data_IF_485533795252
#
_entry.id   IF_485533795252
#
_cell.length_a   1.000
_cell.length_b   1.000
_cell.length_c   1.000
_cell.angle_alpha   90.00
_cell.angle_beta   90.00
_cell.angle_gamma   90.00
#
_symmetry.space_group_name_H-M   'P 1'
#
loop_
_entity.id
_entity.type
_entity.pdbx_description
1 polymer ?
#
# COMPACT_ATOMS: atom_id res chain seq x y z
N UNK A 1 6.29 -5.58 19.23
CA UNK A 1 5.46 -6.46 17.37
C UNK A 1 6.96 -7.05 17.05
N UNK A 2 6.81 -8.14 16.53
CA UNK A 2 7.67 -8.87 15.74
C UNK A 2 7.59 -8.48 13.98
N UNK A 3 8.97 -8.51 13.10
CA UNK A 3 9.06 -7.65 11.73
C UNK A 3 7.99 -8.53 11.19
N UNK A 4 8.12 -9.48 11.23
CA UNK A 4 7.56 -10.95 10.11
C UNK A 4 5.71 -10.55 10.73
N UNK A 5 5.10 -9.79 11.87
CA UNK A 5 4.01 -9.43 12.23
C UNK A 5 3.48 -8.02 11.36
N UNK A 6 4.49 -7.37 11.61
CA UNK A 6 4.19 -5.98 10.95
C UNK A 6 4.08 -5.71 8.50
N UNK A 7 4.98 -6.86 8.68
CA UNK A 7 5.14 -6.91 6.91
C UNK A 7 4.34 -8.02 6.49
N UNK A 8 3.28 -8.73 7.57
CA UNK A 8 2.40 -9.53 7.37
C UNK A 8 0.85 -8.67 7.22
N UNK A 9 0.68 -7.15 8.19
CA UNK A 9 -0.43 -6.29 8.59
C UNK A 9 0.15 -5.46 7.44
N UNK A 10 1.10 -5.01 7.37
CA UNK A 10 1.29 -3.83 6.19
C UNK A 10 0.26 -3.74 4.86
N UNK A 11 0.25 -4.86 4.52
CA UNK A 11 -0.63 -4.91 2.88
C UNK A 11 -2.00 -5.10 3.80
N UNK A 12 -2.80 -5.12 4.89
CA UNK A 12 -3.79 -5.65 4.93
C UNK A 12 -5.09 -3.72 4.56
N UNK A 13 -4.06 -2.33 4.24
CA UNK A 13 -4.63 -1.44 4.07
C UNK A 13 -5.16 -1.38 2.77
N UNK A 14 -4.39 -2.18 2.05
CA UNK A 14 -4.25 -2.11 0.55
C UNK A 14 -5.91 -1.59 0.03
N UNK A 15 -7.00 -2.26 0.45
CA UNK A 15 -8.53 -2.05 0.03
C UNK A 15 -8.89 -0.65 0.58
N UNK A 16 -8.40 0.05 1.38
CA UNK A 16 -8.99 1.04 1.45
C UNK A 16 -8.14 2.19 1.40
N UNK A 17 -6.67 1.85 1.17
CA UNK A 17 -6.34 2.93 0.75
C UNK A 17 -6.44 3.23 -0.99
N UNK A 18 -6.52 2.36 -2.05
CA UNK A 18 -7.08 1.95 -3.29
C UNK A 18 -8.69 2.60 -3.24
N UNK A 19 -9.27 2.46 -2.34
CA UNK A 19 -10.96 2.82 -2.45
C UNK A 19 -11.13 4.48 -1.96
N UNK A 20 -10.20 5.11 -0.35
CA UNK A 20 -10.11 6.63 -0.59
C UNK A 20 -9.40 7.36 -1.89
N UNK A 21 -8.53 6.78 -2.26
CA UNK A 21 -7.86 7.27 -3.49
C UNK A 21 -8.60 7.24 -4.58
N UNK A 22 -9.42 6.29 -5.18
CA UNK A 22 -10.61 6.18 -6.03
C UNK A 22 -11.59 7.06 -6.07
N UNK A 23 -12.30 7.01 -4.52
CA UNK A 23 -13.22 8.23 -4.37
C UNK A 23 -12.61 9.47 -4.38
N UNK A 24 -11.41 9.90 -4.22
CA UNK A 24 -11.02 11.50 -4.00
C UNK A 24 -10.71 11.26 -5.74
N UNK A 25 -10.30 10.57 -6.72
CA UNK A 25 -9.58 10.90 -8.14
C UNK A 25 -11.08 10.78 -8.65
N UNK A 26 -12.50 10.76 -8.59
CA UNK A 26 -13.36 10.45 -9.28
C UNK A 26 -13.49 9.47 -9.90
N UNK A 27 -13.43 8.27 -9.51
CA UNK A 27 -13.08 7.05 -10.28
C UNK A 27 -14.75 6.27 -10.24
N UNK A 28 -15.13 5.97 -11.61
CA UNK A 28 -16.71 5.76 -11.64
C UNK A 28 -16.53 4.54 -10.98
N UNK A 29 -17.70 4.55 -10.02
CA UNK A 29 -18.43 3.08 -9.13
C UNK A 29 -17.50 3.47 -7.89
N UNK A 30 -16.76 4.16 -7.46
CA UNK A 30 -15.90 4.51 -5.98
C UNK A 30 -16.39 5.95 -5.49
N UNK A 31 -16.98 6.61 -6.81
CA UNK A 31 -17.65 8.25 -6.12
C UNK A 31 -18.69 8.17 -5.59
N UNK A 32 -19.37 7.22 -5.42
CA UNK A 32 -21.13 6.71 -4.99
C UNK A 32 -21.85 7.26 -5.69
N UNK A 33 -21.88 7.69 -6.92
CA UNK A 33 -22.95 8.26 -7.86
C UNK A 33 -23.95 7.58 -8.07
N UNK A 34 -23.56 5.87 -8.31
CA UNK A 34 -24.18 4.75 -8.29
C UNK A 34 -24.57 3.75 -7.22
N UNK A 35 -24.26 4.56 -5.72
CA UNK A 35 -25.08 4.70 -4.67
C UNK A 35 -24.54 3.60 -3.83
N UNK A 36 -24.60 3.71 -2.35
CA UNK A 36 -23.86 3.05 -1.01
C UNK A 36 -23.27 1.27 -1.43
N UNK A 37 -24.55 1.18 -2.27
CA UNK A 37 -24.68 -0.70 -2.17
C UNK A 37 -23.37 -0.80 -3.13
N UNK A 38 -23.57 -0.20 -4.01
CA UNK A 38 -22.75 -0.50 -5.88
C UNK A 38 -21.02 -0.48 -4.90
N UNK A 39 -21.08 0.53 -3.98
CA UNK A 39 -19.53 1.02 -3.31
C UNK A 39 -19.30 0.19 -3.10
N UNK A 40 -19.96 -0.90 -1.73
CA UNK A 40 -19.64 -1.81 -0.71
C UNK A 40 -19.46 -2.98 -1.85
N UNK A 41 -20.85 -3.33 -2.44
CA UNK A 41 -20.13 -4.35 -3.53
C UNK A 41 -18.37 -4.11 -4.30
N UNK A 42 -18.30 -3.23 -4.62
CA UNK A 42 -17.04 -2.60 -5.23
C UNK A 42 -15.95 -3.25 -4.10
N UNK A 43 -16.27 -2.07 -3.03
CA UNK A 43 -15.05 -1.99 -2.09
C UNK A 43 -14.71 -3.69 -1.29
N UNK A 44 -15.59 -4.19 -1.40
CA UNK A 44 -15.73 -6.19 -0.79
C UNK A 44 -14.97 -7.24 -2.24
N UNK A 45 -15.25 -6.69 -3.71
CA UNK A 45 -14.67 -7.31 -4.57
C UNK A 45 -13.20 -7.05 -4.73
N UNK A 46 -12.92 -5.38 -4.75
CA UNK A 46 -11.57 -5.39 -4.91
C UNK A 46 -10.56 -5.67 -3.51
N UNK A 47 -11.46 -5.75 -2.26
CA UNK A 47 -10.99 -6.26 -1.50
C UNK A 47 -10.40 -7.55 -1.42
N UNK A 48 -10.86 -8.47 -2.00
CA UNK A 48 -11.06 -10.02 -2.66
C UNK A 48 -10.05 -10.01 -3.59
N UNK A 49 -9.66 -9.41 -4.44
CA UNK A 49 -8.68 -9.47 -5.47
C UNK A 49 -7.34 -8.63 -5.17
N UNK A 50 -7.14 -7.20 -4.53
CA UNK A 50 -6.41 -6.60 -4.01
C UNK A 50 -5.35 -7.39 -2.41
N UNK A 51 -6.10 -8.27 -1.90
CA UNK A 51 -4.82 -8.67 -0.92
C UNK A 51 -4.65 -9.71 -1.06
N UNK A 52 -4.37 -10.36 -1.95
CA UNK A 52 -4.11 -11.66 -1.95
C UNK A 52 -2.54 -11.25 -3.06
N UNK A 53 -2.95 -10.43 -4.09
CA UNK A 53 -2.12 -9.80 -4.75
C UNK A 53 -1.19 -8.72 -3.80
N UNK A 54 -1.31 -7.82 -2.97
CA UNK A 54 -0.75 -7.09 -2.63
C UNK A 54 0.46 -8.13 -1.05
N UNK A 55 0.00 -9.29 -1.06
CA UNK A 55 0.53 -10.26 -0.15
C UNK A 55 1.67 -10.70 -1.21
N UNK A 56 1.38 -11.40 -2.26
CA UNK A 56 2.56 -11.62 -3.29
C UNK A 56 2.99 -10.32 -3.59
N UNK A 57 2.76 -9.62 -3.88
CA UNK A 57 3.99 -8.42 -4.01
C UNK A 57 4.96 -7.96 -2.56
N UNK A 58 4.27 -8.11 -1.48
CA UNK A 58 5.22 -8.15 -0.11
C UNK A 58 5.57 -8.94 0.10
N UNK A 59 5.50 -9.97 0.14
CA UNK A 59 6.23 -11.36 0.55
C UNK A 59 7.34 -11.31 -0.68
N UNK A 60 7.40 -11.74 -2.56
CA UNK A 60 8.18 -11.86 -3.40
C UNK A 60 9.30 -10.56 -3.33
N UNK A 61 9.15 -9.37 -3.48
CA UNK A 61 9.36 -7.87 -3.47
C UNK A 61 9.70 -7.14 -2.22
N UNK A 62 8.50 -6.59 -1.56
CA UNK A 62 8.62 -6.29 -0.75
C UNK A 62 9.71 -6.37 0.59
N UNK A 63 9.58 -7.72 0.94
CA UNK A 63 10.47 -8.77 2.18
C UNK A 63 12.11 -8.53 1.63
N UNK A 64 11.97 -8.86 0.07
CA UNK A 64 13.73 -9.07 -0.17
C UNK A 64 14.20 -7.27 0.07
N UNK A 65 13.44 -6.26 -0.62
CA UNK A 65 13.29 -4.78 -0.58
C UNK A 65 14.03 -4.72 1.55
N UNK A 66 13.03 -4.44 1.77
CA UNK A 66 13.02 -4.59 3.40
C UNK A 66 14.44 -5.38 3.78
N UNK A 67 14.54 -6.64 3.45
CA UNK A 67 15.88 -6.80 4.36
C UNK A 67 17.42 -6.64 3.76
N UNK A 68 17.12 -5.97 2.41
CA UNK A 68 17.97 -5.28 2.08
C UNK A 68 18.56 -4.25 2.71
N UNK A 69 17.52 -3.29 2.55
CA UNK A 69 17.42 -2.23 3.59
C UNK A 69 18.02 -2.04 4.87
N UNK A 70 17.47 -3.40 5.77
CA UNK A 70 18.00 -3.45 7.28
C UNK A 70 19.60 -3.85 6.98
N UNK A 71 19.78 -4.50 6.22
CA UNK A 71 21.43 -5.21 6.10
C UNK A 71 22.42 -3.95 5.65
N UNK A 72 21.67 -2.84 5.05
CA UNK A 72 22.16 -2.04 5.18
C UNK A 72 22.29 -0.54 5.91
N UNK A 73 21.09 -1.14 7.05
CA UNK A 73 21.53 -0.09 8.10
C UNK A 73 20.15 1.37 7.64
N UNK A 74 19.75 1.29 6.88
CA UNK A 74 19.31 2.41 6.19
C UNK A 74 17.62 2.23 6.33
N UNK A 75 16.87 1.51 6.99
CA UNK A 75 15.26 1.45 7.55
C UNK A 75 14.88 2.09 7.82
N UNK A 76 14.46 3.95 7.18
CA UNK A 76 13.80 4.96 7.80
C UNK A 76 12.45 5.13 7.26
N UNK A 77 11.76 5.90 7.73
CA UNK A 77 10.19 6.49 6.89
C UNK A 77 10.59 6.54 5.61
N UNK A 78 11.60 7.39 4.69
CA UNK A 78 11.43 7.72 3.09
C UNK A 78 11.71 6.67 2.62
N UNK A 79 12.91 5.37 3.02
CA UNK A 79 13.52 4.12 2.37
C UNK A 79 12.01 3.34 2.16
N UNK A 80 11.31 3.16 3.45
CA UNK A 80 10.43 2.03 3.30
C UNK A 80 9.04 3.08 2.03
N UNK A 81 8.74 4.13 2.58
CA UNK A 81 7.73 4.70 2.10
C UNK A 81 8.10 4.55 -0.05
N UNK A 82 8.82 4.88 -0.06
CA UNK A 82 9.70 5.32 -1.59
C UNK A 82 9.74 3.99 -2.30
N UNK A 83 10.38 2.74 -1.31
CA UNK A 83 10.75 1.19 -1.46
C UNK A 83 9.27 0.89 -2.34
N UNK A 84 7.82 0.98 -0.93
CA UNK A 84 6.76 0.54 -1.53
C UNK A 84 5.83 1.08 -2.65
N UNK A 85 5.81 2.65 -2.97
CA UNK A 85 5.88 3.10 -3.89
C UNK A 85 6.26 2.49 -5.15
N UNK A 86 7.84 1.97 -5.18
CA UNK A 86 8.63 1.53 -6.18
C UNK A 86 7.99 0.07 -6.78
N UNK A 87 7.70 -0.59 -5.50
CA UNK A 87 7.19 -2.24 -5.47
C UNK A 87 5.78 -1.93 -6.46
N UNK A 88 5.32 -1.04 -5.78
CA UNK A 88 3.25 -1.06 -6.15
C UNK A 88 3.38 -0.61 -7.75
N UNK A 89 4.48 0.49 -8.28
CA UNK A 89 4.13 0.65 -9.69
C UNK A 89 5.42 -0.03 -10.27
N UNK A 90 5.77 -1.04 -10.07
CA UNK A 90 6.78 -2.70 -10.94
C UNK A 90 5.70 -2.49 -11.88
N UNK A 91 4.30 -3.12 -11.95
CA UNK A 91 3.58 -3.87 -12.97
C UNK A 91 3.17 -2.80 -14.31
N UNK A 92 2.87 -1.42 -13.87
CA UNK A 92 2.80 -0.43 -14.40
C UNK A 92 3.91 0.22 -15.03
N UNK A 93 5.08 0.11 -14.52
CA UNK A 93 6.54 0.08 -15.67
C UNK A 93 6.74 -0.57 -16.53
N UNK A 94 6.13 -1.77 -16.27
CA UNK A 94 6.14 -3.32 -17.15
C UNK A 94 5.16 -3.07 -18.38
N UNK A 95 3.89 -2.47 -18.37
CA UNK A 95 3.21 -2.53 -19.23
C UNK A 95 2.92 -0.83 -20.19
N UNK A 96 4.04 0.19 -19.14
CA UNK A 96 4.58 1.11 -19.96
C UNK A 96 4.42 1.36 -21.40
N UNK A 97 5.44 0.28 -21.62
CA UNK A 97 5.63 0.91 -23.65
C UNK A 97 5.01 0.10 -24.50
N UNK A 98 4.03 -0.25 -23.62
CA UNK A 98 2.23 -1.00 -24.34
C UNK A 98 1.33 -0.17 -24.26
N UNK A 99 1.12 0.70 -23.26
CA UNK A 99 0.08 1.62 -22.69
C UNK A 99 0.04 2.91 -22.47
N UNK A 100 -0.21 3.81 -23.66
CA UNK A 100 -0.47 5.35 -23.13
C UNK A 100 -1.35 5.95 -23.54
N UNK A 101 -1.51 6.84 -22.35
CA UNK A 101 -3.02 7.49 -22.15
C UNK A 101 -3.15 8.08 -20.84
N UNK A 102 -3.98 9.06 -20.14
CA UNK A 102 -4.72 9.20 -19.31
C UNK A 102 -5.30 8.04 -18.20
N UNK A 103 -5.91 7.07 -18.75
CA UNK A 103 -6.05 6.16 -17.76
C UNK A 103 -4.58 5.14 -17.31
N UNK A 104 -3.75 5.35 -17.55
CA UNK A 104 -2.65 4.69 -17.32
C UNK A 104 -1.74 5.77 -16.52
N UNK A 105 -1.93 6.76 -16.61
CA UNK A 105 -1.28 7.63 -15.35
C UNK A 105 -2.42 7.87 -13.94
N UNK A 106 -3.23 7.85 -14.52
CA UNK A 106 -5.11 7.55 -12.87
C UNK A 106 -4.41 6.09 -12.39
N UNK A 107 -4.06 4.93 -12.99
CA UNK A 107 -3.88 4.17 -12.46
C UNK A 107 -2.53 3.71 -12.05
N UNK A 108 -1.49 4.76 -12.75
CA UNK A 108 0.18 4.44 -11.51
C UNK A 108 -0.17 5.60 -10.45
N UNK A 109 -1.06 6.70 -10.76
CA UNK A 109 -1.50 7.49 -9.07
C UNK A 109 -1.66 7.02 -8.23
N UNK A 110 -2.46 5.93 -8.66
CA UNK A 110 -3.45 4.76 -7.80
C UNK A 110 -2.49 4.10 -6.80
N UNK A 111 -1.93 3.22 -7.55
CA UNK A 111 -0.92 2.53 -7.42
C UNK A 111 0.47 3.29 -6.68
N UNK A 112 1.08 4.01 -6.58
CA UNK A 112 1.76 5.06 -6.40
C UNK A 112 1.27 5.05 -4.73
N UNK A 113 -0.27 5.77 -4.92
CA UNK A 113 -0.50 6.15 -3.60
C UNK A 113 -0.96 5.02 -2.48
N UNK A 114 -1.52 3.97 -2.89
CA UNK A 114 -1.31 2.63 -2.23
C UNK A 114 -0.16 2.18 -2.16
N UNK A 115 0.86 1.96 -2.70
CA UNK A 115 2.25 1.88 -2.29
C UNK A 115 2.69 2.52 -1.46
N UNK A 116 2.36 3.90 -1.13
CA UNK A 116 3.07 4.83 -0.08
C UNK A 116 1.97 4.86 1.19
N UNK A 117 0.70 4.60 1.05
CA UNK A 117 0.03 4.01 2.18
C UNK A 117 0.57 2.94 2.82
N UNK A 118 0.94 1.71 2.23
CA UNK A 118 1.55 0.30 2.51
C UNK A 118 2.73 0.70 3.16
N UNK A 119 4.02 1.58 2.64
CA UNK A 119 5.23 1.60 3.44
C UNK A 119 4.91 2.31 4.55
N UNK A 120 4.07 3.26 4.70
CA UNK A 120 4.02 3.78 5.96
C UNK A 120 3.15 3.37 7.03
N UNK A 121 2.39 2.81 6.44
CA UNK A 121 1.67 1.59 7.37
C UNK A 121 2.79 0.55 8.39
N UNK A 122 3.64 -0.06 6.84
CA UNK A 122 4.77 -0.73 7.48
C UNK A 122 5.88 -0.05 8.70
N UNK A 123 6.05 1.03 8.09
CA UNK A 123 7.05 2.09 9.25
C UNK A 123 6.61 1.91 10.36
N UNK A 124 5.09 2.88 10.42
CA UNK A 124 4.38 2.75 11.85
C UNK A 124 4.41 1.88 12.75
N UNK A 125 4.03 -0.19 11.92
CA UNK A 125 3.87 -1.20 12.57
C UNK A 125 5.54 -1.52 13.04
N UNK A 126 6.28 -1.17 12.54
CA UNK A 126 7.92 -1.39 13.10
C UNK A 126 8.09 -0.71 13.72
N UNK A 127 7.50 0.37 14.31
CA UNK A 127 7.92 1.63 15.49
C UNK A 127 7.40 1.69 16.38
N UNK A 128 6.21 0.65 16.35
CA UNK A 128 4.73 0.72 17.36
C UNK A 128 5.05 0.02 18.52
N UNK A 129 5.91 -0.78 18.84
CA UNK A 129 6.89 -1.01 20.18
C UNK A 129 7.30 0.47 20.73
N UNK A 130 8.26 1.49 20.15
CA UNK A 130 8.62 2.49 20.41
C UNK A 130 7.94 3.68 20.57
N UNK A 131 6.76 3.51 19.87
CA UNK A 131 5.75 4.61 20.45
C UNK A 131 5.16 4.15 21.41
N UNK A 132 4.50 2.90 22.03
CA UNK A 132 3.80 2.54 22.69
C UNK A 132 4.91 2.37 24.15
N UNK A 133 6.03 2.01 23.98
CA UNK A 133 7.17 2.51 25.03
C UNK A 133 7.22 3.70 25.65
N UNK A 134 6.96 4.73 24.83
CA UNK A 134 7.00 6.33 24.80
C UNK A 134 5.70 6.78 25.60
N UNK A 135 4.43 5.95 25.22
CA UNK A 135 2.96 6.63 25.77
C UNK A 135 3.49 6.10 27.31
N UNK A 136 4.03 4.57 27.71
CA UNK A 136 3.04 3.77 28.72
C UNK A 136 4.73 4.57 29.85
N UNK A 137 5.52 5.70 29.62
CA UNK A 137 6.08 5.95 30.73
C UNK A 137 6.29 7.30 31.21
N UNK A 138 4.82 7.52 30.71
CA UNK A 138 3.83 8.89 31.00
C UNK A 138 2.96 8.98 32.31
N UNK A 139 2.61 7.47 32.89
CA UNK A 139 1.73 7.63 33.67
C UNK A 139 2.71 6.61 34.68
#
# INVERSE_FOLDING_TARGET
MTENKALALAPLITPFAFTFYAYISDVPGFNMDSGILDFIGLFIGLSLAAIPVAYIYMFFIGGKFYGMLKRRKRVNIFTLTLGSIFVADIPMLLIWPITQGDEFYLTLQLFSFVGLTVGLNCWLLLNLDKFRSQFGKKN
#
